data_IF_415120754901
#
_entry.id   IF_415120754901
#
_cell.length_a   1.000
_cell.length_b   1.000
_cell.length_c   1.000
_cell.angle_alpha   90.00
_cell.angle_beta   90.00
_cell.angle_gamma   90.00
#
_symmetry.space_group_name_H-M   'P 1'
#
loop_
_entity.id
_entity.type
_entity.pdbx_description
1 polymer ?
#
# COMPACT_ATOMS: atom_id res chain seq x y z
N UNK A 1 8.69 13.35 8.59
CA UNK A 1 7.72 12.86 9.06
C UNK A 1 6.67 11.78 8.69
N UNK A 2 5.83 11.56 9.12
CA UNK A 2 5.15 10.33 9.24
C UNK A 2 4.08 11.33 8.05
N UNK A 3 4.41 10.53 7.06
CA UNK A 3 3.20 11.12 5.88
C UNK A 3 1.49 11.29 6.04
N UNK A 4 1.46 10.41 7.16
CA UNK A 4 0.15 9.89 7.50
C UNK A 4 -0.20 10.93 8.43
N UNK A 5 0.56 11.96 9.37
CA UNK A 5 0.17 13.13 10.16
C UNK A 5 -0.16 11.94 11.75
N UNK A 6 -0.22 12.56 12.44
CA UNK A 6 -0.95 11.30 13.76
C UNK A 6 -2.48 11.08 13.48
N UNK A 7 -3.11 10.18 14.06
CA UNK A 7 -4.47 9.97 13.64
C UNK A 7 -5.94 10.86 14.81
N UNK A 8 -6.55 11.19 14.04
CA UNK A 8 -7.79 12.14 14.79
C UNK A 8 -8.10 11.17 15.92
N UNK A 9 -8.65 11.63 16.95
CA UNK A 9 -9.49 11.32 18.13
C UNK A 9 -10.74 10.27 17.48
N UNK A 10 -9.70 8.72 17.74
CA UNK A 10 -11.11 7.31 17.52
C UNK A 10 -10.55 6.93 16.57
N UNK A 11 -9.62 7.17 15.37
CA UNK A 11 -8.63 6.42 14.75
C UNK A 11 -8.07 4.97 15.21
N UNK A 12 -8.15 4.24 14.47
CA UNK A 12 -7.63 2.70 14.71
C UNK A 12 -6.51 2.62 14.17
N UNK A 13 -5.18 2.22 14.72
CA UNK A 13 -4.36 1.50 14.09
C UNK A 13 -3.86 -0.25 14.31
N UNK A 14 -3.83 -0.94 12.81
CA UNK A 14 -3.91 -2.65 13.18
C UNK A 14 -2.55 -2.78 12.16
N UNK A 15 -1.76 -3.71 13.11
CA UNK A 15 -0.86 -4.35 12.04
C UNK A 15 -0.85 -5.61 11.39
N UNK A 16 -0.78 -5.83 10.50
CA UNK A 16 -0.79 -7.30 9.74
C UNK A 16 0.81 -7.68 9.81
N UNK A 17 1.33 -8.92 10.66
CA UNK A 17 2.48 -9.51 11.06
C UNK A 17 2.55 -11.00 10.77
N UNK A 18 3.64 -10.72 9.98
CA UNK A 18 4.17 -12.44 9.62
C UNK A 18 4.51 -13.49 10.67
N UNK A 19 4.29 -14.44 10.63
CA UNK A 19 4.56 -15.67 11.48
C UNK A 19 6.20 -15.61 12.27
N UNK A 20 6.95 -14.96 11.34
CA UNK A 20 8.52 -14.91 11.42
C UNK A 20 8.45 -12.84 12.22
N UNK A 21 7.43 -12.38 12.74
CA UNK A 21 7.49 -11.13 13.34
C UNK A 21 7.30 -9.50 12.30
N UNK A 22 7.19 -9.61 11.24
CA UNK A 22 7.93 -8.59 10.39
C UNK A 22 6.40 -8.08 10.56
N UNK A 23 6.38 -6.66 10.55
CA UNK A 23 5.29 -6.02 10.02
C UNK A 23 4.50 -6.14 8.43
N UNK A 24 3.76 -6.56 7.59
CA UNK A 24 3.53 -7.01 6.86
C UNK A 24 1.96 -5.68 6.29
N UNK A 25 2.00 -4.97 6.78
CA UNK A 25 1.27 -4.31 6.70
C UNK A 25 0.52 -3.64 7.24
N UNK A 26 -0.15 -2.29 7.48
CA UNK A 26 -0.84 -1.45 8.33
C UNK A 26 -2.24 -0.84 7.84
N UNK A 27 -3.03 -0.66 8.88
CA UNK A 27 -4.44 -0.31 8.76
C UNK A 27 -3.72 1.17 9.59
N UNK A 28 -4.92 2.09 8.58
CA UNK A 28 -4.49 3.44 9.99
C UNK A 28 -6.22 4.09 9.46
N UNK A 29 -6.71 3.82 10.32
CA UNK A 29 -8.49 5.53 9.99
C UNK A 29 -8.47 6.06 10.25
N UNK A 30 -9.01 7.25 10.20
CA UNK A 30 -9.21 8.33 10.96
C UNK A 30 -8.13 9.92 10.52
N UNK A 31 -7.66 9.55 9.23
CA UNK A 31 -6.66 10.54 8.98
C UNK A 31 -7.22 11.74 8.11
N UNK A 32 -7.16 12.87 8.56
CA UNK A 32 -7.39 13.99 7.92
C UNK A 32 -7.29 14.69 6.50
N UNK A 33 -5.54 14.05 6.60
CA UNK A 33 -5.04 14.67 4.90
C UNK A 33 -4.99 12.74 3.88
N UNK A 34 -5.28 13.26 3.19
CA UNK A 34 -4.35 12.36 2.00
C UNK A 34 -2.75 12.04 0.99
N UNK A 35 -2.66 11.41 0.44
CA UNK A 35 -1.78 11.35 -0.62
C UNK A 35 -1.23 12.94 -0.91
N UNK A 36 -0.27 13.72 -0.52
CA UNK A 36 0.42 15.13 -1.07
C UNK A 36 1.02 14.67 -2.60
N UNK A 37 0.71 14.96 -3.49
CA UNK A 37 1.73 14.76 -5.32
C UNK A 37 2.85 15.54 -5.29
N UNK A 38 4.28 15.80 -4.11
CA UNK A 38 5.03 16.60 -4.82
C UNK A 38 5.76 16.71 -5.52
N UNK A 39 5.69 15.78 -6.89
CA UNK A 39 6.12 15.26 -7.50
C UNK A 39 5.76 13.94 -8.35
N UNK A 40 6.04 13.72 -9.32
CA UNK A 40 5.14 12.54 -10.03
C UNK A 40 6.69 11.79 -10.86
N UNK A 41 6.44 10.39 -10.33
CA UNK A 41 8.02 9.37 -10.43
C UNK A 41 7.90 8.22 -11.58
N UNK A 42 8.69 7.72 -12.57
CA UNK A 42 8.16 6.68 -13.12
C UNK A 42 7.34 6.10 -12.23
N UNK A 43 6.37 4.89 -12.75
CA UNK A 43 5.94 3.39 -11.90
C UNK A 43 5.82 2.66 -12.92
N UNK A 44 5.45 1.64 -12.33
CA UNK A 44 5.04 0.76 -13.08
C UNK A 44 3.83 -0.11 -11.79
N UNK A 45 2.74 -0.81 -12.20
CA UNK A 45 1.65 -1.42 -11.99
C UNK A 45 1.64 -2.80 -12.15
N UNK A 46 2.26 -3.91 -11.58
CA UNK A 46 2.05 -5.15 -10.91
C UNK A 46 0.86 -6.01 -10.85
N UNK A 47 0.05 -5.54 -9.88
CA UNK A 47 -1.30 -5.98 -9.50
C UNK A 47 -2.62 -4.98 -9.33
N UNK A 48 -3.41 -5.03 -10.00
CA UNK A 48 -4.65 -4.00 -9.34
C UNK A 48 -5.94 -4.95 -9.55
N UNK A 49 -6.74 -4.42 -8.21
CA UNK A 49 -7.89 -5.26 -8.52
C UNK A 49 -9.04 -4.62 -7.45
N UNK A 50 -10.38 -4.29 -8.02
CA UNK A 50 -11.55 -3.49 -7.43
C UNK A 50 -11.74 -4.40 -5.62
N UNK A 51 -11.63 -3.66 -4.84
CA UNK A 51 -12.62 -4.02 -3.38
C UNK A 51 -13.80 -3.12 -3.09
N UNK A 52 -14.83 -4.03 -4.05
CA UNK A 52 -16.18 -4.05 -3.81
C UNK A 52 -16.60 -3.41 -2.91
N UNK A 53 -16.34 -4.08 -1.49
CA UNK A 53 -16.67 -4.24 -0.61
C UNK A 53 -16.63 -2.82 0.37
N UNK A 54 -16.27 -2.11 0.09
CA UNK A 54 -15.32 -1.00 0.45
C UNK A 54 -15.91 0.54 -0.40
N UNK A 55 -17.23 0.07 -1.16
CA UNK A 55 -17.66 0.98 -2.67
C UNK A 55 -18.35 2.05 -1.47
N UNK A 56 -18.18 3.14 -1.90
CA UNK A 56 -19.03 4.58 -1.43
C UNK A 56 -19.25 5.26 -2.82
N UNK A 57 -20.37 5.88 -2.76
CA UNK A 57 -21.15 6.47 -3.68
C UNK A 57 -21.14 5.86 -5.17
N UNK A 58 -21.00 4.51 -4.97
CA UNK A 58 -21.11 3.43 -6.38
C UNK A 58 -19.91 2.96 -6.87
N UNK A 59 -18.74 4.34 -6.25
CA UNK A 59 -17.26 3.93 -6.78
C UNK A 59 -16.47 2.95 -5.84
N UNK A 60 -15.87 2.02 -6.13
CA UNK A 60 -15.27 0.99 -5.75
C UNK A 60 -13.55 1.62 -4.96
N UNK A 61 -13.00 1.53 -4.31
CA UNK A 61 -11.83 2.05 -4.44
C UNK A 61 -11.11 0.00 -5.03
N UNK A 62 -9.43 0.43 -5.21
CA UNK A 62 -8.67 -0.94 -5.70
C UNK A 62 -7.25 -1.29 -4.70
N UNK A 63 -7.13 -2.60 -4.91
CA UNK A 63 -6.00 -2.50 -4.19
C UNK A 63 -5.34 -2.25 -5.90
N UNK A 64 -3.61 -1.94 -5.07
CA UNK A 64 -2.89 -1.51 -5.95
C UNK A 64 -1.62 -2.24 -5.50
N UNK A 65 -0.78 -3.10 -6.56
CA UNK A 65 0.86 -3.36 -6.03
C UNK A 65 1.10 -2.53 -7.24
N UNK A 66 2.40 -1.93 -6.55
CA UNK A 66 3.40 -0.68 -7.33
C UNK A 66 4.71 -0.41 -7.37
N UNK A 67 5.21 -0.83 -8.47
CA UNK A 67 7.04 -0.06 -8.02
C UNK A 67 6.94 1.51 -8.03
N UNK A 68 8.08 2.52 -7.74
CA UNK A 68 7.89 3.52 -8.19
C UNK A 68 9.30 3.33 -8.23
N UNK A 69 9.89 4.22 -9.03
CA UNK A 69 11.60 5.34 -9.38
C UNK A 69 11.79 6.19 -9.10
N UNK A 70 12.60 6.83 -8.49
CA UNK A 70 12.98 7.62 -8.03
C UNK A 70 14.42 7.69 -8.91
N UNK A 71 14.42 8.68 -10.09
CA UNK A 71 15.99 9.16 -10.91
C UNK A 71 17.21 9.56 -10.48
N UNK A 72 16.10 10.39 -9.29
CA UNK A 72 17.07 11.50 -8.64
C UNK A 72 18.08 11.06 -7.15
N UNK A 73 17.66 9.56 -7.23
CA UNK A 73 18.38 8.79 -6.52
C UNK A 73 19.81 8.54 -6.19
N UNK A 74 20.64 9.04 -5.57
CA UNK A 74 22.13 8.53 -5.02
C UNK A 74 22.37 7.35 -5.03
N UNK A 75 21.44 6.01 -3.65
CA UNK A 75 21.42 4.90 -3.77
C UNK A 75 20.40 4.18 -4.55
N UNK A 76 21.24 3.40 -5.24
CA UNK A 76 20.76 2.19 -6.22
C UNK A 76 19.64 1.33 -5.16
N UNK A 77 20.30 1.09 -3.50
CA UNK A 77 19.24 0.49 -3.39
C UNK A 77 17.96 1.36 -2.61
N UNK A 78 17.61 2.55 -2.76
CA UNK A 78 16.64 3.37 -2.47
C UNK A 78 15.95 4.05 -3.97
N UNK A 79 16.54 3.60 -5.22
CA UNK A 79 16.43 4.06 -6.73
C UNK A 79 14.65 3.40 -6.58
N UNK A 80 14.56 2.51 -6.26
CA UNK A 80 13.25 1.66 -6.45
C UNK A 80 12.64 1.46 -4.94
N UNK A 81 11.34 1.58 -5.47
CA UNK A 81 10.03 1.20 -3.88
C UNK A 81 9.34 0.90 -5.05
N UNK A 82 8.79 -0.43 -3.28
CA UNK A 82 7.47 -1.52 -3.96
C UNK A 82 6.90 -1.38 -3.18
N UNK A 83 5.35 -0.78 -3.26
CA UNK A 83 4.19 -0.34 -2.32
C UNK A 83 2.92 -0.96 -2.78
N UNK A 84 2.10 -1.60 -1.79
CA UNK A 84 0.74 -2.38 -2.22
C UNK A 84 -0.26 -1.42 -0.94
N UNK A 85 -1.12 -1.87 -1.86
CA UNK A 85 -2.35 -1.16 -0.49
C UNK A 85 -3.50 -0.81 -1.68
N UNK A 86 -4.79 -0.15 -0.98
CA UNK A 86 -6.00 0.41 -1.31
C UNK A 86 -5.86 1.94 -1.74
N UNK A 87 -6.42 2.01 -3.18
CA UNK A 87 -6.44 3.71 -2.78
C UNK A 87 -7.76 3.59 -3.93
N UNK A 88 -8.29 5.23 -3.53
CA UNK A 88 -9.53 5.73 -3.95
C UNK A 88 -8.76 6.80 -5.35
N UNK A 89 -7.57 6.45 -5.13
CA UNK A 89 -7.06 7.56 -6.44
C UNK A 89 -7.29 7.49 -7.97
N UNK A 90 -7.21 7.53 -9.27
CA UNK A 90 -7.57 7.34 -10.28
C UNK A 90 -6.38 6.33 -10.66
N UNK A 91 -6.56 5.72 -11.88
CA UNK A 91 -5.80 4.56 -12.57
C UNK A 91 -4.73 5.42 -12.93
N UNK A 92 -3.12 5.70 -12.35
CA UNK A 92 -2.54 6.48 -13.05
C UNK A 92 -2.09 5.88 -14.54
N UNK A 93 -2.07 7.36 -15.00
CA UNK A 93 -1.40 6.93 -16.60
C UNK A 93 -0.61 7.82 -17.56
N UNK A 94 0.28 7.47 -18.28
CA UNK A 94 1.57 8.22 -18.98
C UNK A 94 2.41 7.30 -18.31
N UNK A 95 3.67 7.81 -18.23
CA UNK A 95 5.31 7.57 -17.89
C UNK A 95 5.14 8.08 -16.53
N UNK A 96 4.61 8.84 -15.90
CA UNK A 96 4.51 9.56 -14.40
C UNK A 96 3.39 9.77 -13.93
N UNK A 97 3.85 9.25 -12.31
CA UNK A 97 2.23 9.25 -11.75
C UNK A 97 2.85 9.83 -9.90
N UNK A 98 2.03 10.54 -9.36
CA UNK A 98 2.17 11.01 -7.85
C UNK A 98 1.98 10.09 -7.11
N UNK A 99 2.98 8.99 -6.27
CA UNK A 99 3.28 7.95 -5.35
C UNK A 99 2.20 7.90 -4.76
N UNK A 100 1.57 6.91 -4.35
CA UNK A 100 0.38 6.09 -4.14
C UNK A 100 0.68 6.15 -2.82
N UNK A 101 0.22 6.63 -2.24
CA UNK A 101 0.16 6.84 -1.05
C UNK A 101 -1.17 6.29 -0.41
N UNK A 102 -1.11 5.34 -0.38
CA UNK A 102 -2.35 3.68 -0.36
C UNK A 102 -3.83 4.34 0.42
N UNK A 103 -4.21 5.25 0.49
CA UNK A 103 -4.84 6.04 1.09
C UNK A 103 -6.63 5.83 0.42
N UNK A 104 -7.69 5.68 1.10
CA UNK A 104 -9.30 5.42 0.47
C UNK A 104 -9.92 5.69 1.10
N UNK A 105 -11.59 6.17 0.88
CA UNK A 105 -12.17 7.05 1.26
C UNK A 105 -12.94 5.87 2.62
N UNK A 106 -12.87 6.39 3.83
CA UNK A 106 -13.58 5.57 5.08
C UNK A 106 -14.18 6.29 5.96
N UNK A 107 -15.43 6.56 5.63
CA UNK A 107 -16.48 7.26 6.49
C UNK A 107 -15.78 7.34 7.91
N UNK A 108 -15.78 8.52 8.93
CA UNK A 108 -16.33 9.60 8.42
C UNK A 108 -15.27 10.33 7.84
N UNK A 109 -13.85 9.91 7.58
CA UNK A 109 -12.26 10.25 7.23
C UNK A 109 -12.11 9.68 5.93
N UNK A 110 -10.91 9.41 5.96
CA UNK A 110 -9.73 8.44 5.33
C UNK A 110 -8.89 7.26 5.85
N UNK A 111 -8.61 6.31 5.15
CA UNK A 111 -8.18 5.28 5.61
C UNK A 111 -6.79 5.00 4.68
N UNK A 112 -5.41 4.46 5.35
CA UNK A 112 -4.70 3.68 4.65
C UNK A 112 -4.28 2.32 5.06
N UNK A 113 -4.92 1.58 4.01
CA UNK A 113 -4.34 -0.17 4.53
C UNK A 113 -2.86 -0.18 3.47
N UNK A 114 -1.72 -0.53 3.78
CA UNK A 114 -0.74 -0.40 2.89
C UNK A 114 0.24 -1.34 3.57
N UNK A 115 1.50 -1.60 3.05
CA UNK A 115 2.94 -2.06 3.21
C UNK A 115 3.71 -2.10 1.90
N UNK A 116 5.07 -2.42 2.18
CA UNK A 116 6.37 -2.33 1.25
C UNK A 116 6.79 -3.63 1.07
N UNK A 117 7.29 -3.62 0.08
CA UNK A 117 7.92 -5.17 -0.61
C UNK A 117 9.20 -4.48 -0.50
N UNK A 118 9.97 -4.69 0.09
CA UNK A 118 11.90 -4.82 0.20
C UNK A 118 12.40 -5.78 -0.23
N UNK A 119 13.50 -6.07 -1.41
CA UNK A 119 13.79 -6.93 -2.16
C UNK A 119 15.28 -7.30 -1.34
N UNK A 120 15.44 -6.43 -0.39
CA UNK A 120 16.69 -6.54 0.21
C UNK A 120 16.37 -6.83 1.93
N UNK A 121 14.95 -6.95 1.93
CA UNK A 121 14.92 -7.47 3.69
C UNK A 121 15.67 -9.12 3.96
N UNK A 122 16.21 -8.92 5.05
CA UNK A 122 17.27 -9.55 6.13
C UNK A 122 16.62 -10.08 7.16
N UNK A 123 15.40 -10.45 7.23
CA UNK A 123 14.47 -10.50 8.39
C UNK A 123 14.86 -11.87 8.18
N UNK A 124 15.25 -12.55 9.47
CA UNK A 124 15.32 -13.96 9.85
C UNK A 124 13.61 -14.00 9.92
N UNK A 125 13.82 -15.57 8.48
CA UNK A 125 12.21 -16.28 8.38
C UNK A 125 11.48 -15.16 6.66
N UNK A 126 12.28 -15.17 6.34
CA UNK A 126 11.79 -13.86 5.41
C UNK A 126 12.14 -15.17 4.63
N UNK A 127 10.90 -14.91 3.11
CA UNK A 127 11.14 -15.38 1.80
C UNK A 127 12.76 -15.53 1.55
N UNK A 128 13.22 -16.53 0.93
CA UNK A 128 14.88 -16.35 -0.01
C UNK A 128 14.21 -16.03 -1.70
N UNK A 129 15.83 -15.70 -1.80
CA UNK A 129 15.69 -15.18 -3.26
C UNK A 129 14.09 -14.45 -3.91
N UNK A 130 13.38 -14.08 -3.42
CA UNK A 130 12.57 -12.82 -3.92
C UNK A 130 13.27 -11.94 -4.28
N UNK A 131 13.65 -11.79 -5.75
CA UNK A 131 14.61 -10.39 -5.56
C UNK A 131 13.92 -9.11 -6.81
N UNK A 132 12.69 -10.31 -7.99
CA UNK A 132 11.82 -9.19 -8.23
C UNK A 132 10.36 -9.13 -7.68
N UNK A 133 9.72 -8.32 -8.12
CA UNK A 133 8.06 -7.60 -7.69
C UNK A 133 7.74 -8.92 -8.71
N UNK A 134 7.88 -9.35 -9.40
CA UNK A 134 7.02 -10.32 -9.88
C UNK A 134 7.15 -11.78 -9.65
N UNK A 135 8.24 -12.00 -8.71
CA UNK A 135 8.37 -13.11 -7.88
C UNK A 135 7.75 -12.83 -6.23
N UNK A 136 7.95 -12.02 -5.93
CA UNK A 136 7.25 -11.29 -4.93
C UNK A 136 5.33 -11.66 -4.46
N UNK A 137 5.14 -12.11 -5.76
CA UNK A 137 3.50 -12.12 -6.06
C UNK A 137 2.89 -13.28 -6.12
N UNK A 138 4.23 -14.29 -6.03
CA UNK A 138 4.41 -16.12 -5.63
C UNK A 138 4.25 -16.08 -4.62
N UNK A 139 4.81 -15.46 -3.43
CA UNK A 139 5.19 -15.34 -2.05
C UNK A 139 4.13 -15.76 -0.93
N UNK A 140 3.98 -16.41 -0.23
CA UNK A 140 2.63 -16.76 0.66
C UNK A 140 2.39 -15.49 1.41
N UNK A 141 3.69 -14.92 1.95
CA UNK A 141 3.47 -13.37 2.55
C UNK A 141 2.65 -12.38 1.25
N UNK A 142 2.81 -12.49 0.04
CA UNK A 142 1.82 -11.62 -0.61
C UNK A 142 0.74 -11.62 -0.90
N UNK A 143 -0.04 -13.18 -0.81
CA UNK A 143 -1.40 -13.50 -0.70
C UNK A 143 -1.85 -13.42 0.30
N UNK A 144 -1.17 -13.39 1.37
CA UNK A 144 -2.02 -13.40 2.88
C UNK A 144 -2.80 -11.78 2.73
N UNK A 145 -1.40 -11.18 2.61
CA UNK A 145 -1.03 -9.59 2.48
C UNK A 145 -2.72 -9.19 1.71
N UNK A 146 -2.65 -9.93 0.59
CA UNK A 146 -3.81 -9.15 -0.44
C UNK A 146 -4.87 -9.93 -0.32
N UNK A 147 -4.98 -11.02 0.28
CA UNK A 147 -5.87 -11.55 1.10
C UNK A 147 -6.70 -10.80 2.51
N UNK A 148 -5.88 -10.56 3.19
CA UNK A 148 -6.35 -9.46 4.44
C UNK A 148 -6.57 -8.27 4.18
N UNK A 149 -6.11 -7.31 2.84
CA UNK A 149 -6.39 -6.11 2.73
C UNK A 149 -7.45 -6.22 1.67
N UNK A 150 -8.06 -6.82 0.86
CA UNK A 150 -9.07 -7.42 0.07
C UNK A 150 -9.67 -8.12 0.71
N UNK A 151 -10.08 -8.21 2.21
CA UNK A 151 -11.15 -8.74 2.90
C UNK A 151 -11.57 -8.05 3.89
N UNK A 152 -10.96 -6.54 4.00
CA UNK A 152 -11.30 -5.38 5.04
C UNK A 152 -13.06 -4.67 4.92
N UNK A 153 -13.47 -4.62 5.45
CA UNK A 153 -14.98 -4.27 5.61
C UNK A 153 -15.07 -3.13 6.35
N UNK A 154 -16.19 -1.99 6.73
CA UNK A 154 -16.71 -1.35 7.33
C UNK A 154 -17.40 -2.36 8.20
N UNK A 155 -16.73 -1.86 9.74
CA UNK A 155 -17.52 -2.17 10.89
C UNK A 155 -19.21 -2.00 11.33
N UNK A 156 -19.78 -2.04 10.79
CA UNK A 156 -21.30 -1.81 11.15
C UNK A 156 -21.78 -1.50 10.10
N UNK A 157 -23.20 -2.55 9.66
CA UNK A 157 -24.02 -2.09 8.57
C UNK A 157 -25.36 -1.29 9.77
#
# INVERSE_FOLDING_TARGET
MDPAGPPAEGGVFVALVSDYGKTMATLRTGMTSGAECPEKLPFMVYDTEPVPALAQGGEAPRFVYEGRTDPAASDPSRAMTFGYGITSEPEPFGDTACPISHFFTWPPNRAMFSGVYDPFDTTPGAPKNVDTPEVYMDTTEYKDVKQAIMSLRPAGK
#
